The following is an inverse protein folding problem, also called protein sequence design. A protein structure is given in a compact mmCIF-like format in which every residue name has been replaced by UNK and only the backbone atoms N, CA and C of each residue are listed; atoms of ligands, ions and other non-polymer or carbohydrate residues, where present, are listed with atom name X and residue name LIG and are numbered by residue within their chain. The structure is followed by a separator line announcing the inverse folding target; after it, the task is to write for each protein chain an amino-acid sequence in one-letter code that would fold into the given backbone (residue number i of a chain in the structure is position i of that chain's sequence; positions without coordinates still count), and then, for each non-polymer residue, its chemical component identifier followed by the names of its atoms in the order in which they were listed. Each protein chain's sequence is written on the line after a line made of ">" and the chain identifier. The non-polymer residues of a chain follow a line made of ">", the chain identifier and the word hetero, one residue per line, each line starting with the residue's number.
data_IF_514629854547
#
_entry.id   IF_514629854547
#
_cell.length_a   1.000
_cell.length_b   1.000
_cell.length_c   1.000
_cell.angle_alpha   90.00
_cell.angle_beta   90.00
_cell.angle_gamma   90.00
#
_symmetry.space_group_name_H-M   'P 1'
#
loop_
_entity.id
_entity.type
_entity.pdbx_description
1 polymer ?
#
# COMPACT_ATOMS: atom_id res chain seq x y z
N UNK A 1 -6.61 -27.78 -5.92
CA UNK A 1 -6.19 -26.69 -5.32
C UNK A 1 -5.90 -26.15 -4.79
N UNK A 2 -5.78 -24.41 -5.30
CA UNK A 2 -4.65 -23.40 -4.41
C UNK A 2 -4.87 -22.80 -3.67
N UNK A 3 -4.53 -22.98 -2.47
CA UNK A 3 -4.81 -22.23 -0.96
C UNK A 3 -4.74 -20.53 -1.45
N UNK A 4 -5.58 -20.06 -0.67
CA UNK A 4 -6.31 -18.53 -0.94
C UNK A 4 -5.14 -17.73 -0.72
N UNK A 5 -4.59 -18.18 0.60
CA UNK A 5 -3.17 -17.49 1.00
C UNK A 5 -2.29 -17.04 0.32
N UNK A 6 -1.59 -18.77 -0.69
CA UNK A 6 -1.13 -18.32 -1.72
C UNK A 6 -1.00 -18.01 -2.88
N UNK A 7 -2.56 -17.86 -3.17
CA UNK A 7 -3.44 -16.94 -4.90
C UNK A 7 -3.25 -15.71 -4.39
N UNK A 8 -3.42 -15.06 -3.25
CA UNK A 8 -3.18 -13.61 -2.21
C UNK A 8 -1.82 -13.19 -2.86
N UNK A 9 -0.41 -14.01 -2.11
CA UNK A 9 0.31 -13.29 -2.40
C UNK A 9 1.19 -13.51 -3.82
N UNK A 10 1.22 -15.02 -4.43
CA UNK A 10 1.37 -14.61 -5.80
C UNK A 10 0.23 -13.28 -6.67
N UNK A 11 -0.50 -12.72 -6.33
CA UNK A 11 -0.78 -11.77 -7.16
C UNK A 11 -0.39 -10.43 -6.97
N UNK A 12 -0.12 -9.82 -5.16
CA UNK A 12 -0.09 -9.01 -4.81
C UNK A 12 1.91 -8.92 -5.16
N UNK A 13 2.40 -9.68 -5.12
CA UNK A 13 3.91 -10.05 -5.37
C UNK A 13 4.16 -9.38 -6.92
N UNK A 14 3.10 -10.18 -8.19
CA UNK A 14 3.29 -9.89 -9.10
C UNK A 14 2.80 -8.52 -9.14
N UNK A 15 1.31 -7.83 -8.84
CA UNK A 15 1.15 -5.91 -8.83
C UNK A 15 2.61 -5.13 -8.28
N UNK A 16 3.10 -6.05 -7.50
CA UNK A 16 4.13 -5.12 -6.51
C UNK A 16 5.19 -5.52 -7.81
N UNK A 17 6.00 -6.13 -8.38
CA UNK A 17 6.96 -6.24 -9.22
C UNK A 17 6.96 -4.57 -10.19
N UNK A 18 5.67 -4.67 -10.81
CA UNK A 18 5.01 -3.91 -11.78
C UNK A 18 5.08 -2.22 -11.27
N UNK A 19 5.31 -2.28 -9.92
CA UNK A 19 5.42 -0.80 -9.42
C UNK A 19 4.24 -0.25 -8.74
N UNK A 20 2.85 -1.07 -9.11
CA UNK A 20 1.87 -0.43 -8.65
C UNK A 20 1.69 -0.72 -7.08
N UNK A 21 1.42 0.48 -6.38
CA UNK A 21 0.74 0.42 -4.62
C UNK A 21 -0.90 0.50 -5.16
N UNK A 22 -1.63 -0.80 -3.36
CA UNK A 22 -3.03 -1.31 -3.86
C UNK A 22 -3.42 -1.17 -2.29
N UNK A 23 -4.59 -1.41 -2.34
CA UNK A 23 -5.63 -1.64 -1.07
C UNK A 23 -6.04 -3.09 -1.46
N UNK A 24 -6.45 -4.11 -0.89
CA UNK A 24 -6.56 -5.42 -0.18
C UNK A 24 -7.82 -5.02 0.65
N UNK A 25 -8.98 -5.28 0.57
CA UNK A 25 -10.13 -5.31 1.08
C UNK A 25 -10.45 -7.06 1.86
N UNK A 26 -10.52 -6.97 3.01
CA UNK A 26 -10.82 -7.88 3.62
C UNK A 26 -12.62 -7.84 4.65
N UNK A 27 -12.71 -9.00 5.13
CA UNK A 27 -14.08 -8.67 5.74
C UNK A 27 -14.16 -8.74 6.76
N UNK A 28 -13.21 -9.26 8.00
CA UNK A 28 -13.29 -8.74 9.30
C UNK A 28 -11.79 -8.35 9.56
N UNK A 29 -11.69 -7.57 10.71
CA UNK A 29 -10.43 -6.83 11.28
C UNK A 29 -9.61 -7.90 11.31
N UNK A 30 -9.59 -9.30 11.82
CA UNK A 30 -8.69 -10.16 12.16
C UNK A 30 -7.66 -10.84 10.60
N UNK A 31 -8.63 -10.50 9.61
CA UNK A 31 -8.23 -10.87 8.22
C UNK A 31 -7.37 -10.18 7.75
N UNK A 32 -7.53 -8.71 8.38
CA UNK A 32 -6.83 -7.97 7.46
C UNK A 32 -5.42 -7.75 8.24
N UNK A 33 -4.86 -8.00 9.69
CA UNK A 33 -3.54 -8.40 10.48
C UNK A 33 -3.30 -9.50 9.83
N UNK A 34 -3.76 -10.59 9.55
CA UNK A 34 -3.28 -12.02 9.19
C UNK A 34 -2.80 -11.89 7.83
N UNK A 35 -3.41 -11.68 6.80
CA UNK A 35 -2.78 -10.76 5.60
C UNK A 35 -1.60 -9.70 5.20
N UNK A 36 -1.76 -8.22 6.41
CA UNK A 36 -0.46 -7.73 6.34
C UNK A 36 0.18 -8.07 6.96
N UNK A 37 0.48 -8.98 7.96
CA UNK A 37 1.26 -10.13 8.40
C UNK A 37 2.10 -10.99 7.55
N UNK A 38 1.16 -11.59 6.60
CA UNK A 38 1.92 -12.68 5.67
C UNK A 38 2.52 -11.71 4.52
N UNK A 39 1.51 -10.94 3.88
CA UNK A 39 2.23 -10.35 3.00
C UNK A 39 3.68 -9.40 3.05
N UNK A 40 3.96 -9.39 4.57
CA UNK A 40 5.01 -8.58 5.09
C UNK A 40 6.19 -9.38 4.85
N UNK A 41 5.59 -10.94 5.22
CA UNK A 41 6.82 -12.09 5.30
C UNK A 41 7.43 -12.50 4.19
N UNK A 42 6.37 -12.15 3.16
CA UNK A 42 6.60 -12.41 1.47
C UNK A 42 7.55 -11.29 1.11
N UNK A 43 8.16 -10.09 1.70
CA UNK A 43 8.62 -8.87 1.22
C UNK A 43 7.62 -8.05 0.54
N UNK A 44 6.67 -7.97 0.61
CA UNK A 44 5.73 -6.98 0.03
C UNK A 44 5.44 -5.62 1.79
N UNK A 45 5.73 -4.47 1.39
CA UNK A 45 5.50 -3.85 2.80
C UNK A 45 3.54 -3.32 2.77
N UNK A 46 3.11 -3.92 3.59
CA UNK A 46 1.92 -4.13 4.08
C UNK A 46 1.61 -3.88 5.01
N UNK A 47 0.20 -2.96 5.45
CA UNK A 47 0.03 -2.28 6.80
C UNK A 47 -1.70 -2.10 6.69
N UNK A 48 -1.89 -2.94 8.25
CA UNK A 48 -3.39 -3.30 8.43
C UNK A 48 -3.92 -1.91 8.86
N UNK A 49 -5.22 -1.98 8.33
CA UNK A 49 -5.77 -0.45 8.49
C UNK A 49 -7.80 -0.92 8.93
N UNK A 50 -8.23 -0.81 10.19
CA UNK A 50 -9.04 -1.15 10.66
C UNK A 50 -10.14 -0.49 11.85
N UNK A 51 -10.94 -0.23 12.08
CA UNK A 51 -11.60 1.01 13.01
C UNK A 51 -11.05 0.24 14.51
N UNK A 52 -10.41 -1.08 14.67
CA UNK A 52 -10.12 -1.88 15.40
C UNK A 52 -8.55 -0.83 15.97
N UNK A 53 -7.58 -0.29 15.11
CA UNK A 53 -6.40 0.20 15.67
C UNK A 53 -6.65 1.48 15.90
N UNK A 54 -5.78 2.31 17.18
CA UNK A 54 -6.07 4.16 17.00
C UNK A 54 -5.86 4.65 16.19
N UNK A 55 -6.18 5.66 16.83
CA UNK A 55 -6.34 6.86 15.54
C UNK A 55 -4.71 6.85 15.01
N UNK A 56 -3.82 7.19 15.96
CA UNK A 56 -2.28 7.46 15.43
C UNK A 56 -1.60 5.95 14.47
N UNK A 57 -2.45 4.71 15.11
CA UNK A 57 -1.74 3.81 14.09
C UNK A 57 -2.14 3.58 13.03
N UNK A 58 -3.61 4.26 12.50
CA UNK A 58 -4.04 4.29 11.16
C UNK A 58 -3.20 5.68 10.73
N UNK A 59 -3.42 6.82 11.43
CA UNK A 59 -2.24 7.75 10.25
C UNK A 59 -1.03 7.15 10.03
N UNK A 60 -0.56 6.59 10.96
CA UNK A 60 1.03 6.42 10.54
C UNK A 60 0.86 4.86 8.93
N UNK A 61 -0.26 4.24 9.11
CA UNK A 61 -0.69 2.78 8.22
C UNK A 61 -0.93 3.71 6.40
N UNK A 62 -1.83 5.22 7.05
CA UNK A 62 -2.45 5.37 5.94
C UNK A 62 -1.11 6.33 5.37
N UNK A 63 -0.42 6.94 6.15
CA UNK A 63 0.98 7.89 5.80
C UNK A 63 1.78 7.00 5.06
N UNK A 64 2.52 5.75 5.56
CA UNK A 64 2.98 4.66 5.52
C UNK A 64 2.92 3.94 3.85
N UNK A 65 1.48 4.13 3.54
CA UNK A 65 0.44 3.35 2.55
C UNK A 65 0.91 5.17 1.25
N UNK A 66 1.22 6.34 1.27
CA UNK A 66 1.05 7.14 0.37
C UNK A 66 2.67 7.57 0.46
N UNK A 67 3.06 7.24 1.15
CA UNK A 67 4.63 7.44 1.23
C UNK A 67 5.14 8.82 0.86
N UNK A 68 6.56 9.23 0.19
CA UNK A 68 7.04 10.29 0.49
C UNK A 68 6.23 11.18 -1.52
N UNK A 69 5.69 11.72 -1.38
CA UNK A 69 5.16 12.88 -2.67
C UNK A 69 6.22 12.73 -3.52
N UNK A 70 6.26 12.41 -4.61
CA UNK A 70 6.73 12.74 -6.12
C UNK A 70 6.37 14.24 -6.64
N UNK A 71 5.48 14.20 -6.32
CA UNK A 71 5.31 15.68 -6.93
C UNK A 71 5.85 17.02 -5.97
N UNK A 72 6.92 17.35 -6.48
CA UNK A 72 7.75 18.42 -5.82
C UNK A 72 6.77 19.32 -5.48
N UNK A 73 5.72 19.82 -5.85
CA UNK A 73 4.48 21.17 -4.93
C UNK A 73 3.80 20.77 -4.24
N UNK A 74 3.93 19.35 -3.92
CA UNK A 74 3.29 19.02 -2.58
C UNK A 74 4.20 18.66 -1.20
N UNK A 75 5.48 18.50 -1.82
CA UNK A 75 6.98 18.69 -0.60
C UNK A 75 7.04 19.43 0.41
N UNK A 76 6.35 20.82 0.16
CA UNK A 76 6.68 21.25 1.13
C UNK A 76 6.36 21.36 2.23
N UNK A 77 6.67 21.99 3.60
CA UNK A 77 6.22 21.89 5.22
C UNK A 77 5.03 21.66 5.28
N UNK A 78 3.91 22.57 4.14
CA UNK A 78 2.55 22.88 4.32
C UNK A 78 1.79 22.04 3.97
N UNK A 79 1.95 20.78 3.52
CA UNK A 79 1.04 19.65 3.20
C UNK A 79 -0.23 19.50 3.88
N UNK A 80 -0.88 20.52 4.06
CA UNK A 80 -2.77 20.37 4.17
C UNK A 80 -2.96 19.31 3.84
N UNK A 81 -3.44 18.61 5.05
CA UNK A 81 -4.01 17.33 4.80
C UNK A 81 -5.31 16.76 3.29
N UNK A 82 -4.62 16.56 2.32
CA UNK A 82 -5.26 16.77 1.47
C UNK A 82 -6.14 15.56 1.24
N UNK A 83 -7.84 16.11 1.97
CA UNK A 83 -8.79 15.32 1.84
C UNK A 83 -9.32 14.53 0.79
N UNK A 84 -8.55 13.63 0.63
CA UNK A 84 -8.65 12.16 -0.12
C UNK A 84 -9.63 11.54 -0.14
N UNK A 85 -11.03 12.02 -1.30
CA UNK A 85 -11.88 11.43 -1.66
C UNK A 85 -11.58 10.40 -2.45
N UNK A 86 -12.46 9.20 -2.72
CA UNK A 86 -12.30 7.68 -3.66
C UNK A 86 -12.14 8.08 -4.80
N UNK A 87 -10.68 7.34 -4.98
CA UNK A 87 -10.85 6.72 -6.57
C UNK A 87 -9.26 6.21 -6.60
N UNK A 88 -9.24 4.92 -7.10
CA UNK A 88 -8.69 4.00 -7.77
C UNK A 88 -7.81 4.99 -8.75
N UNK A 89 -6.61 5.59 -8.65
CA UNK A 89 -5.69 5.45 -9.27
C UNK A 89 -4.65 4.36 -9.64
N UNK A 90 -4.99 3.71 -10.70
CA UNK A 90 -4.41 3.22 -11.61
C UNK A 90 -3.67 4.15 -12.13
N UNK A 91 -2.40 4.91 -12.07
CA UNK A 91 -1.58 5.44 -12.63
C UNK A 91 -0.06 4.73 -13.47
N UNK A 92 -0.58 4.04 -14.85
CA UNK A 92 0.39 3.30 -15.46
C UNK A 92 1.03 4.69 -16.22
N UNK A 93 2.58 5.07 -15.93
CA UNK A 93 3.32 6.48 -16.38
C UNK A 93 4.30 5.28 -17.60
N UNK A 94 4.07 6.49 -18.60
CA UNK A 94 4.89 5.47 -20.07
C UNK A 94 6.66 6.28 -19.20
N UNK A 95 7.44 4.90 -19.75
CA UNK A 95 8.17 4.37 -19.61
C UNK A 95 9.66 5.73 -19.88
N UNK A 96 10.43 5.54 -19.05
CA UNK A 96 12.14 6.01 -18.82
C UNK A 96 12.70 5.57 -18.25
N UNK A 97 13.67 4.92 -18.28
CA UNK A 97 14.52 4.47 -17.54
C UNK A 97 15.73 5.37 -17.28
N UNK A 98 16.14 5.80 -16.33
CA UNK A 98 17.87 6.07 -16.26
C UNK A 98 17.45 5.90 -14.44
N UNK A 99 18.78 5.86 -13.84
CA UNK A 99 19.44 5.76 -12.42
C UNK A 99 18.38 4.78 -11.65
N UNK A 100 19.82 4.56 -10.56
CA UNK A 100 19.29 3.48 -10.29
C UNK A 100 18.89 4.03 -8.62
N UNK A 101 17.05 3.26 -8.89
CA UNK A 101 16.21 3.95 -7.59
C UNK A 101 15.92 3.01 -6.82
N UNK A 102 16.37 3.49 -5.62
CA UNK A 102 15.88 3.24 -4.51
C UNK A 102 14.63 2.04 -4.51
N UNK A 103 14.15 1.08 -4.15
CA UNK A 103 13.62 -0.29 -4.79
C UNK A 103 12.31 0.45 -4.01
N UNK A 104 11.11 1.25 -5.32
CA UNK A 104 10.25 1.93 -4.89
C UNK A 104 9.41 0.74 -3.87
N UNK A 105 9.30 0.99 -2.38
CA UNK A 105 9.01 0.19 -1.25
C UNK A 105 7.41 0.38 -2.08
N UNK A 106 6.81 -0.64 -2.80
CA UNK A 106 5.54 -0.82 -3.05
C UNK A 106 4.62 -1.03 -1.80
N UNK A 107 3.33 -0.36 -1.67
CA UNK A 107 2.91 -0.20 -0.12
C UNK A 107 1.43 -0.51 -0.41
N UNK A 108 1.26 -1.60 0.53
CA UNK A 108 0.03 -2.41 0.44
C UNK A 108 -0.86 -1.50 1.96
N UNK A 109 -1.98 -1.21 1.72
CA UNK A 109 -3.43 -0.75 2.80
C UNK A 109 -3.88 -2.45 2.63
N UNK A 110 -4.05 -2.93 4.26
CA UNK A 110 -5.11 -4.24 4.18
C UNK A 110 -6.24 -4.10 5.05
N UNK A 111 -7.35 -3.68 4.36
CA UNK A 111 -8.35 -2.86 4.90
C UNK A 111 -9.63 -3.23 5.45
N UNK A 112 -10.46 -3.25 6.28
CA UNK A 112 -12.09 -2.98 5.88
C UNK A 112 -12.29 -2.22 6.18
#
# INVERSE_FOLDING_TARGET
>A
GIEPDVALVDFVQEQVRRGGAGIVYCQRRRDCEHFAQLLTGHGVHALPYHAGLSKQQRQKAFDGFLGPSQDPELAGPTAKRARVQQSVVSGAGPGGQTAASEPQRVRVLVAT
#
